data_IF_362849968438
#
_entry.id   IF_362849968438
#
_cell.length_a   1.000
_cell.length_b   1.000
_cell.length_c   1.000
_cell.angle_alpha   90.00
_cell.angle_beta   90.00
_cell.angle_gamma   90.00
#
_symmetry.space_group_name_H-M   'P 1'
#
loop_
_entity.id
_entity.type
_entity.pdbx_description
1 polymer ?
#
# COMPACT_ATOMS: atom_id res chain seq x y z
N UNK A 1 65.20 48.05 -10.74
CA UNK A 1 64.45 47.01 -12.12
C UNK A 1 62.80 46.79 -11.56
N UNK A 2 62.27 47.66 -11.81
CA UNK A 2 60.69 47.78 -11.56
C UNK A 2 60.09 46.63 -11.77
N UNK A 3 59.28 45.98 -11.20
CA UNK A 3 58.67 44.65 -11.54
C UNK A 3 57.04 44.73 -10.47
N UNK A 4 56.30 45.43 -11.28
CA UNK A 4 54.61 45.66 -10.36
C UNK A 4 54.35 44.52 -9.73
N UNK A 5 53.80 44.12 -7.95
CA UNK A 5 52.77 43.10 -7.75
C UNK A 5 51.67 43.10 -7.80
N UNK A 6 50.46 42.66 -8.29
CA UNK A 6 49.06 42.72 -8.27
C UNK A 6 48.67 42.53 -7.06
N UNK A 7 48.22 43.93 -6.38
CA UNK A 7 47.29 43.43 -5.19
C UNK A 7 45.29 42.70 -5.20
N UNK A 8 45.41 41.98 -4.82
CA UNK A 8 44.43 40.95 -5.25
C UNK A 8 43.74 41.29 -4.04
N UNK A 9 42.61 42.11 -4.18
CA UNK A 9 41.48 42.14 -3.37
C UNK A 9 40.71 41.22 -3.09
N UNK A 10 40.61 40.22 -2.35
CA UNK A 10 39.31 39.21 -2.34
C UNK A 10 38.43 39.92 -2.09
N UNK A 11 37.71 40.03 -2.72
CA UNK A 11 35.83 40.48 -1.95
C UNK A 11 35.49 38.86 -2.03
N UNK A 12 35.32 38.65 -0.01
CA UNK A 12 34.43 37.29 -0.11
C UNK A 12 32.98 37.88 -0.35
N UNK A 13 32.42 37.41 -1.37
CA UNK A 13 30.89 37.66 -1.36
C UNK A 13 30.42 36.86 -0.33
N UNK A 14 29.89 37.02 0.81
CA UNK A 14 28.69 36.60 1.22
C UNK A 14 27.64 36.47 0.68
N UNK A 15 27.02 35.67 -0.14
CA UNK A 15 25.99 35.27 -0.72
C UNK A 15 25.42 34.31 0.18
N UNK A 16 24.39 35.41 0.81
CA UNK A 16 23.75 35.36 1.70
C UNK A 16 22.36 34.51 1.20
N UNK A 17 22.28 33.10 0.81
CA UNK A 17 21.53 32.89 -0.12
C UNK A 17 20.37 32.33 1.25
N UNK A 18 19.62 33.50 1.25
CA UNK A 18 18.21 33.18 2.68
C UNK A 18 16.77 32.25 1.38
N UNK A 19 17.60 31.53 1.40
CA UNK A 19 16.59 29.91 0.96
C UNK A 19 15.37 29.87 2.20
N UNK A 20 14.26 30.60 2.48
CA UNK A 20 13.70 30.80 3.10
C UNK A 20 12.22 29.59 2.69
N UNK A 21 12.32 28.98 3.87
CA UNK A 21 11.10 27.09 3.60
C UNK A 21 10.36 27.97 4.66
N UNK A 22 8.98 28.62 4.00
CA UNK A 22 8.14 29.35 4.56
C UNK A 22 7.47 28.46 5.46
N UNK A 23 7.59 27.17 5.11
CA UNK A 23 6.93 26.23 5.99
C UNK A 23 7.31 25.94 7.44
N UNK A 24 9.06 26.54 7.86
CA UNK A 24 9.48 26.65 8.68
C UNK A 24 9.87 27.66 9.47
N UNK A 25 9.68 29.28 8.88
CA UNK A 25 9.92 30.47 9.44
C UNK A 25 8.83 31.01 9.97
N UNK A 26 7.97 30.44 10.38
CA UNK A 26 6.55 30.94 11.30
C UNK A 26 5.77 31.80 10.71
N UNK A 27 5.90 31.49 9.63
CA UNK A 27 5.27 32.04 8.54
C UNK A 27 3.91 30.99 8.26
N UNK A 28 2.64 31.65 8.37
CA UNK A 28 1.46 30.09 8.16
C UNK A 28 1.66 29.87 6.65
N UNK A 29 1.75 28.29 6.02
CA UNK A 29 1.57 28.09 5.21
C UNK A 29 -0.20 28.20 5.34
N UNK A 30 -0.55 28.20 3.98
CA UNK A 30 -2.15 28.23 3.20
C UNK A 30 -2.88 27.58 3.74
N UNK A 31 -2.38 26.54 4.42
CA UNK A 31 -3.43 25.71 5.35
C UNK A 31 -3.27 25.20 6.67
N UNK A 32 -2.19 26.25 7.34
CA UNK A 32 -2.28 26.57 8.67
C UNK A 32 -1.36 25.23 9.55
N UNK A 33 -0.37 24.44 8.58
CA UNK A 33 0.14 23.76 9.46
C UNK A 33 1.87 24.29 9.63
N UNK A 34 2.15 23.81 10.69
CA UNK A 34 3.93 24.49 10.67
C UNK A 34 4.70 23.22 10.77
N UNK A 35 5.87 23.21 9.99
CA UNK A 35 6.85 22.36 10.28
C UNK A 35 7.82 23.02 11.71
N UNK A 36 8.42 21.98 12.10
CA UNK A 36 9.58 21.86 13.62
C UNK A 36 10.65 21.76 12.94
N UNK A 37 11.57 22.40 13.58
CA UNK A 37 13.17 22.66 13.45
C UNK A 37 13.48 20.48 14.68
N UNK A 38 14.09 19.85 13.70
CA UNK A 38 14.35 18.77 14.78
C UNK A 38 15.59 18.04 14.62
N UNK A 39 16.05 17.39 14.92
CA UNK A 39 17.37 16.53 14.46
C UNK A 39 16.51 15.35 13.67
N UNK A 40 17.34 14.55 12.74
CA UNK A 40 16.95 13.77 11.62
C UNK A 40 15.95 12.36 12.12
N UNK A 41 17.18 12.25 13.54
CA UNK A 41 16.57 11.13 14.08
C UNK A 41 15.18 11.41 15.01
N UNK A 42 15.04 12.52 15.67
CA UNK A 42 13.36 12.79 16.29
C UNK A 42 12.25 13.36 15.63
N UNK A 43 12.61 13.19 14.17
CA UNK A 43 11.60 13.46 13.09
C UNK A 43 10.90 12.21 13.28
N UNK A 44 9.35 12.34 13.07
CA UNK A 44 8.60 10.82 13.12
C UNK A 44 8.65 10.44 11.69
N UNK A 45 9.15 8.71 11.53
CA UNK A 45 9.17 8.22 9.90
C UNK A 45 7.99 9.02 9.65
N UNK A 46 6.78 9.30 9.31
CA UNK A 46 6.39 9.44 8.62
C UNK A 46 5.65 10.72 8.23
N UNK A 47 7.06 11.67 8.65
CA UNK A 47 7.87 13.36 8.23
C UNK A 47 8.54 13.47 6.63
N UNK A 48 8.36 14.57 6.55
CA UNK A 48 9.33 14.90 5.24
C UNK A 48 10.64 15.50 5.86
N UNK A 49 11.62 15.52 5.44
CA UNK A 49 12.91 16.45 6.24
C UNK A 49 13.48 17.31 5.01
N UNK A 50 13.02 18.34 5.62
CA UNK A 50 14.02 19.23 4.24
C UNK A 50 15.09 19.82 4.88
N UNK A 51 15.68 20.30 3.82
CA UNK A 51 17.62 20.69 4.24
C UNK A 51 17.61 21.94 5.23
N UNK A 52 16.85 22.70 5.29
CA UNK A 52 16.63 23.85 5.23
C UNK A 52 16.23 24.66 6.66
N UNK A 53 16.26 24.41 8.11
CA UNK A 53 16.18 25.25 8.94
C UNK A 53 17.43 26.24 8.53
N UNK A 54 17.40 27.79 8.69
CA UNK A 54 18.12 28.55 8.41
C UNK A 54 18.68 29.06 9.87
N UNK A 55 18.47 28.65 11.11
CA UNK A 55 18.56 29.26 12.26
C UNK A 55 19.57 28.73 13.01
N UNK A 56 19.43 27.16 12.82
CA UNK A 56 20.02 26.18 13.47
C UNK A 56 21.08 25.63 13.34
N UNK A 57 22.02 25.31 13.67
CA UNK A 57 23.53 23.57 13.33
C UNK A 57 22.98 23.06 12.69
N UNK A 58 23.96 22.53 11.45
CA UNK A 58 23.67 21.56 9.93
C UNK A 58 22.56 20.32 10.50
N UNK A 59 23.03 19.97 11.52
CA UNK A 59 22.39 18.80 11.96
C UNK A 59 20.55 18.81 12.30
N UNK A 60 20.20 20.14 12.28
CA UNK A 60 19.01 20.11 12.33
C UNK A 60 18.09 20.60 11.26
N UNK A 61 16.98 20.22 10.97
CA UNK A 61 16.06 19.69 9.63
C UNK A 61 15.10 20.26 9.99
N UNK A 62 14.29 20.53 8.82
CA UNK A 62 12.74 21.19 8.93
C UNK A 62 12.04 19.61 8.81
N UNK A 63 10.86 19.31 9.64
CA UNK A 63 10.17 18.48 10.04
C UNK A 63 8.66 18.42 9.93
N UNK A 64 8.05 18.19 9.18
CA UNK A 64 6.73 18.06 8.66
C UNK A 64 5.66 17.01 8.13
N UNK A 65 4.86 17.07 8.00
CA UNK A 65 3.76 16.18 7.63
C UNK A 65 2.88 16.91 6.16
N UNK A 66 2.51 16.57 5.18
CA UNK A 66 2.10 17.01 4.17
C UNK A 66 0.87 15.91 3.90
N UNK A 67 0.02 15.91 4.55
CA UNK A 67 -1.36 14.63 4.41
C UNK A 67 -2.57 15.38 3.59
N UNK A 68 -2.31 16.68 2.90
CA UNK A 68 -3.47 17.19 2.66
C UNK A 68 -3.04 18.29 1.26
N UNK A 69 -2.55 17.61 0.65
CA UNK A 69 -1.59 17.73 -0.98
C UNK A 69 -0.90 19.06 -1.48
N UNK A 70 -0.27 19.71 -0.23
CA UNK A 70 -0.03 21.28 -0.12
C UNK A 70 1.07 21.55 -0.62
N UNK A 71 1.98 21.12 -0.19
CA UNK A 71 3.96 21.15 -0.46
C UNK A 71 4.18 21.09 -1.75
N UNK A 72 4.85 22.04 -2.26
CA UNK A 72 5.49 22.36 -3.58
C UNK A 72 6.75 21.22 -3.46
N UNK A 73 6.91 20.54 -3.91
CA UNK A 73 7.56 19.88 -4.50
C UNK A 73 9.43 20.21 -5.21
N UNK A 74 9.03 21.18 -5.83
CA UNK A 74 9.97 21.89 -6.71
C UNK A 74 11.30 22.62 -6.04
N UNK A 75 12.23 21.86 -5.80
CA UNK A 75 13.81 22.52 -5.56
C UNK A 75 14.73 21.63 -6.65
N UNK A 76 14.39 21.78 -8.53
CA UNK A 76 15.21 21.39 -9.55
C UNK A 76 16.57 22.69 -8.97
N UNK A 77 17.62 22.26 -8.11
CA UNK A 77 19.15 23.20 -8.08
C UNK A 77 19.68 22.38 -9.89
N UNK A 78 19.01 23.83 -11.08
CA UNK A 78 19.77 23.66 -12.07
C UNK A 78 21.08 23.70 -12.48
N UNK A 79 22.45 23.30 -12.49
CA UNK A 79 23.57 23.29 -13.21
C UNK A 79 23.52 24.43 -14.06
N UNK A 80 23.89 25.42 -13.77
CA UNK A 80 23.58 27.00 -15.25
C UNK A 80 25.04 27.14 -15.69
N UNK A 81 25.65 26.23 -16.34
CA UNK A 81 26.36 27.05 -17.59
C UNK A 81 25.99 27.15 -18.73
N UNK A 82 26.29 28.20 -20.11
CA UNK A 82 25.56 28.13 -21.21
C UNK A 82 25.08 29.35 -21.82
N UNK A 83 25.19 30.45 -22.15
CA UNK A 83 25.01 31.49 -22.79
C UNK A 83 24.40 30.98 -24.32
N UNK A 84 23.28 31.99 -24.50
CA UNK A 84 22.71 31.65 -26.02
C UNK A 84 21.59 32.75 -26.26
N UNK A 85 21.78 33.56 -26.55
CA UNK A 85 20.11 34.40 -27.27
C UNK A 85 19.54 33.79 -28.50
N UNK A 86 18.45 34.10 -28.42
CA UNK A 86 17.44 34.50 -29.78
C UNK A 86 16.25 34.23 -28.98
N UNK A 87 15.46 35.97 -30.05
CA UNK A 87 14.21 35.59 -30.23
C UNK A 87 13.25 35.18 -30.96
N UNK A 88 12.27 34.58 -30.42
CA UNK A 88 11.23 34.13 -31.88
C UNK A 88 9.73 33.50 -30.99
N UNK A 89 8.79 34.59 -31.18
CA UNK A 89 7.36 34.02 -31.12
C UNK A 89 6.89 33.03 -31.93
N UNK A 90 6.26 31.94 -31.02
CA UNK A 90 5.27 30.62 -31.58
C UNK A 90 4.55 29.83 -30.80
N UNK A 91 3.08 30.20 -31.26
CA UNK A 91 1.92 29.67 -30.53
C UNK A 91 1.87 27.46 -30.81
N UNK A 92 2.54 26.77 -30.02
CA UNK A 92 1.77 25.19 -30.28
C UNK A 92 1.27 24.65 -28.86
N UNK A 93 0.04 24.36 -29.30
CA UNK A 93 -0.55 23.09 -28.41
C UNK A 93 0.17 21.99 -28.04
N UNK A 94 0.55 21.74 -27.25
CA UNK A 94 1.07 20.02 -26.87
C UNK A 94 0.95 19.30 -25.66
N UNK A 95 -0.05 18.60 -26.00
CA UNK A 95 -0.60 17.91 -24.88
C UNK A 95 0.49 16.57 -24.40
N UNK A 96 1.03 16.98 -23.13
CA UNK A 96 2.25 16.46 -22.94
C UNK A 96 1.85 15.15 -21.46
N UNK A 97 2.10 14.04 -22.46
CA UNK A 97 1.67 13.09 -21.11
C UNK A 97 3.03 12.49 -20.34
N UNK A 98 3.06 13.04 -19.09
CA UNK A 98 4.69 12.71 -18.22
C UNK A 98 4.62 11.69 -18.13
N UNK A 99 5.74 10.83 -19.22
CA UNK A 99 6.48 9.92 -18.47
C UNK A 99 6.78 9.74 -17.52
N UNK A 100 6.87 8.82 -16.25
CA UNK A 100 7.08 8.81 -14.98
C UNK A 100 8.50 7.71 -15.47
N UNK A 101 9.33 8.55 -15.02
CA UNK A 101 10.80 7.79 -15.43
C UNK A 101 11.57 7.25 -14.11
N UNK A 102 10.96 7.25 -12.80
CA UNK A 102 11.38 7.21 -11.44
C UNK A 102 11.31 5.34 -11.42
N UNK A 103 11.76 4.73 -10.70
CA UNK A 103 12.34 3.63 -10.16
C UNK A 103 10.67 3.39 -8.88
N UNK A 104 9.44 2.32 -8.91
CA UNK A 104 8.60 2.42 -8.08
C UNK A 104 9.67 1.94 -6.59
N UNK A 105 9.13 3.03 -5.63
CA UNK A 105 9.58 2.57 -4.21
C UNK A 105 9.01 1.22 -3.83
N UNK A 106 8.38 0.72 -4.56
CA UNK A 106 8.50 -0.72 -4.27
C UNK A 106 9.00 -2.16 -5.18
N UNK A 107 9.59 -1.65 -5.88
CA UNK A 107 10.48 -2.21 -6.42
C UNK A 107 10.91 -3.65 -6.22
N UNK A 108 11.84 -3.48 -4.66
CA UNK A 108 12.61 -4.44 -4.51
C UNK A 108 11.58 -5.15 -3.23
N UNK A 109 9.77 -5.13 -3.55
CA UNK A 109 8.90 -5.82 -2.46
C UNK A 109 8.90 -7.26 -3.10
N UNK A 110 9.27 -8.23 -2.81
CA UNK A 110 8.76 -9.61 -2.70
C UNK A 110 8.06 -9.94 -1.84
N UNK A 111 7.10 -10.14 -1.96
CA UNK A 111 5.73 -10.56 -0.97
C UNK A 111 5.34 -12.14 -1.14
N UNK A 112 4.47 -12.27 -0.29
CA UNK A 112 3.77 -13.54 -0.39
C UNK A 112 2.18 -13.28 0.17
N UNK A 113 1.27 -13.78 0.56
CA UNK A 113 0.04 -13.76 1.36
C UNK A 113 0.07 -15.14 2.22
N UNK A 114 -0.07 -14.87 3.74
CA UNK A 114 0.16 -16.27 3.98
C UNK A 114 -1.54 -16.60 4.97
N UNK A 115 -2.38 -17.46 4.26
CA UNK A 115 -3.84 -17.50 4.04
C UNK A 115 -4.09 -18.16 5.87
N UNK A 116 -5.47 -18.13 6.31
CA UNK A 116 -5.93 -18.76 7.35
C UNK A 116 -5.45 -20.33 7.31
N UNK A 117 -5.75 -20.96 6.20
CA UNK A 117 -5.46 -22.09 5.93
C UNK A 117 -4.08 -22.82 6.69
N UNK A 118 -3.21 -21.97 6.29
CA UNK A 118 -1.88 -22.08 6.78
C UNK A 118 -1.20 -21.52 7.81
N UNK A 119 -2.31 -21.02 9.47
CA UNK A 119 -1.86 -20.15 10.37
C UNK A 119 -1.16 -21.40 11.20
N UNK A 120 0.30 -20.83 11.33
CA UNK A 120 0.86 -21.20 13.02
C UNK A 120 -0.40 -21.77 13.64
N UNK A 121 0.09 -22.53 14.27
CA UNK A 121 -0.54 -22.76 15.93
C UNK A 121 0.33 -22.43 17.11
N UNK A 122 1.77 -22.26 17.10
CA UNK A 122 2.57 -21.40 17.94
C UNK A 122 3.81 -20.66 17.21
N UNK A 123 3.93 -19.49 17.86
CA UNK A 123 5.60 -18.83 17.72
C UNK A 123 6.10 -19.35 16.87
N UNK A 124 6.66 -20.78 17.99
CA UNK A 124 7.95 -21.57 17.08
C UNK A 124 7.55 -22.22 15.59
N UNK A 125 6.22 -22.48 15.30
CA UNK A 125 5.68 -22.83 14.02
C UNK A 125 5.83 -21.39 13.43
N UNK A 126 5.47 -20.18 13.53
CA UNK A 126 5.83 -18.86 13.06
C UNK A 126 7.00 -18.62 12.33
N UNK A 127 7.72 -19.06 13.78
CA UNK A 127 8.87 -18.81 13.31
C UNK A 127 10.20 -19.81 12.28
N UNK A 128 9.69 -20.86 12.41
CA UNK A 128 10.37 -21.96 11.10
C UNK A 128 9.57 -21.52 9.69
N UNK A 129 8.72 -20.89 9.52
CA UNK A 129 7.79 -20.07 8.32
C UNK A 129 8.60 -19.06 8.16
N UNK A 130 8.69 -17.98 8.79
CA UNK A 130 9.16 -16.80 8.68
C UNK A 130 10.61 -16.86 8.04
N UNK A 131 11.49 -17.99 8.81
CA UNK A 131 13.06 -18.65 8.36
C UNK A 131 13.12 -18.63 7.43
N UNK A 132 12.13 -19.54 6.84
CA UNK A 132 11.89 -20.30 5.71
C UNK A 132 11.76 -18.91 4.41
N UNK A 133 10.84 -18.66 4.49
CA UNK A 133 10.23 -17.53 3.48
C UNK A 133 11.82 -16.34 3.43
N UNK A 134 12.42 -16.39 4.69
CA UNK A 134 13.60 -15.07 4.71
C UNK A 134 14.40 -15.67 3.79
N UNK A 135 14.92 -16.84 4.18
CA UNK A 135 16.06 -18.00 2.62
C UNK A 135 15.25 -18.00 1.62
N UNK A 136 14.29 -17.82 1.32
CA UNK A 136 13.86 -17.25 -0.11
C UNK A 136 13.78 -16.02 -0.84
N UNK A 137 13.84 -15.06 -0.01
CA UNK A 137 14.28 -13.99 -0.34
C UNK A 137 13.33 -13.18 -0.08
N UNK A 138 12.00 -13.78 0.19
CA UNK A 138 10.67 -12.79 0.65
C UNK A 138 11.12 -11.75 1.87
N UNK A 139 10.72 -10.76 1.79
CA UNK A 139 10.50 -9.53 2.33
C UNK A 139 9.45 -8.77 2.78
N UNK A 140 8.49 -9.60 2.49
CA UNK A 140 6.73 -8.83 3.06
C UNK A 140 6.05 -10.10 2.94
N UNK A 141 4.91 -9.91 3.91
CA UNK A 141 4.34 -11.33 4.30
C UNK A 141 2.46 -10.30 4.58
N UNK A 142 1.80 -10.71 3.56
CA UNK A 142 0.20 -10.29 3.93
C UNK A 142 -0.22 -11.36 4.42
N UNK A 143 -0.41 -11.41 6.11
CA UNK A 143 -0.76 -12.45 6.59
C UNK A 143 -2.38 -12.29 7.15
N UNK A 144 -3.09 -13.71 6.83
CA UNK A 144 -4.66 -13.15 6.86
C UNK A 144 -5.13 -12.94 8.46
N UNK A 145 -5.78 -12.10 8.78
CA UNK A 145 -6.05 -11.74 10.48
C UNK A 145 -7.61 -12.07 10.62
N UNK A 146 -8.09 -11.88 9.38
CA UNK A 146 -9.78 -11.72 9.35
C UNK A 146 -10.90 -12.56 8.11
N UNK A 147 -11.27 -13.67 8.78
CA UNK A 147 -11.85 -14.67 7.58
C UNK A 147 -13.74 -15.15 8.09
N UNK A 148 -14.38 -14.96 7.87
CA UNK A 148 -15.39 -16.44 7.87
C UNK A 148 -15.96 -15.64 9.97
N UNK A 149 -15.40 -14.47 10.14
CA UNK A 149 -16.26 -14.46 11.56
C UNK A 149 -15.16 -14.62 13.08
N UNK A 150 -14.04 -14.86 12.43
CA UNK A 150 -12.47 -15.46 13.03
C UNK A 150 -11.91 -14.06 13.18
N UNK A 151 -11.15 -13.93 14.18
CA UNK A 151 -10.09 -12.93 13.78
C UNK A 151 -8.73 -13.75 14.80
N UNK A 152 -7.47 -13.60 14.33
CA UNK A 152 -6.04 -14.14 14.14
C UNK A 152 -5.57 -12.93 15.16
N UNK A 153 -6.21 -11.65 16.17
CA UNK A 153 -5.14 -10.66 16.29
C UNK A 153 -6.00 -9.91 17.73
N UNK A 154 -5.96 -8.90 18.43
CA UNK A 154 -6.97 -8.39 19.30
C UNK A 154 -7.72 -7.12 18.77
N UNK A 155 -8.96 -7.51 18.69
CA UNK A 155 -9.74 -6.11 18.48
C UNK A 155 -10.44 -6.12 19.55
N UNK A 156 -10.94 -4.85 20.39
CA UNK A 156 -12.10 -4.33 20.62
C UNK A 156 -13.12 -4.19 20.40
N UNK A 157 -12.86 -3.87 18.70
CA UNK A 157 -13.71 -3.39 17.90
C UNK A 157 -14.83 -4.89 17.34
N UNK A 158 -14.06 -5.80 17.17
CA UNK A 158 -14.69 -7.35 17.29
C UNK A 158 -15.71 -7.25 18.17
N UNK A 159 -14.90 -7.15 19.80
CA UNK A 159 -15.49 -8.02 20.55
C UNK A 159 -16.37 -6.74 21.30
N UNK A 160 -16.69 -5.68 20.52
CA UNK A 160 -17.67 -4.51 21.01
C UNK A 160 -19.31 -5.26 19.99
N UNK A 161 -19.24 -6.63 19.59
CA UNK A 161 -20.28 -7.08 18.84
C UNK A 161 -20.83 -7.96 19.75
N UNK A 162 -19.75 -8.61 21.14
CA UNK A 162 -20.35 -9.58 22.09
C UNK A 162 -19.73 -10.60 21.03
N UNK A 163 -19.13 -10.80 20.94
CA UNK A 163 -19.01 -12.63 20.02
C UNK A 163 -17.09 -12.37 19.80
N UNK A 164 -17.18 -14.26 20.78
CA UNK A 164 -15.70 -14.99 20.89
C UNK A 164 -15.27 -15.13 19.84
N UNK A 165 -14.63 -14.49 18.84
CA UNK A 165 -14.33 -14.69 17.30
C UNK A 165 -12.51 -15.14 17.59
N UNK A 166 -11.98 -14.44 18.61
CA UNK A 166 -10.50 -14.69 18.84
C UNK A 166 -10.12 -15.61 18.66
N UNK A 167 -9.44 -16.59 17.75
CA UNK A 167 -8.64 -17.77 17.73
C UNK A 167 -7.66 -18.24 18.65
N UNK A 168 -6.53 -17.38 17.95
CA UNK A 168 -5.59 -16.84 18.79
C UNK A 168 -4.88 -15.34 18.24
N UNK A 169 -3.13 -15.52 18.95
CA UNK A 169 -2.55 -14.17 18.15
C UNK A 169 -1.53 -14.32 16.88
N UNK A 170 -2.29 -14.73 16.21
CA UNK A 170 -1.00 -15.30 15.18
C UNK A 170 -0.35 -13.87 14.26
N UNK A 171 -1.17 -12.73 14.50
CA UNK A 171 -0.65 -11.63 14.29
C UNK A 171 1.05 -11.18 15.26
N UNK A 172 0.52 -11.21 16.33
CA UNK A 172 1.57 -10.90 17.81
C UNK A 172 2.85 -12.29 17.00
N UNK A 173 2.24 -13.27 17.12
CA UNK A 173 3.91 -14.26 16.55
C UNK A 173 4.16 -13.85 15.14
N UNK A 174 3.81 -13.38 13.71
CA UNK A 174 3.92 -12.79 12.58
C UNK A 174 4.81 -11.63 12.82
N UNK A 175 4.12 -10.29 13.35
CA UNK A 175 4.97 -9.18 13.77
C UNK A 175 6.46 -9.68 14.26
N UNK A 176 6.85 -9.68 15.32
CA UNK A 176 7.88 -10.22 15.90
C UNK A 176 8.85 -11.35 15.20
N UNK A 177 8.20 -12.03 14.64
CA UNK A 177 9.72 -12.81 13.85
C UNK A 177 9.51 -12.20 12.65
N UNK A 178 8.53 -11.27 12.34
CA UNK A 178 8.55 -10.85 10.94
C UNK A 178 9.87 -9.35 10.83
N UNK A 179 10.13 -8.73 12.09
CA UNK A 179 10.79 -8.36 12.74
C UNK A 179 12.31 -8.67 12.98
N UNK A 180 12.38 -9.78 13.54
CA UNK A 180 13.67 -10.81 13.94
C UNK A 180 14.17 -11.12 11.80
N UNK A 181 13.84 -11.30 11.26
CA UNK A 181 14.05 -11.32 9.71
C UNK A 181 14.36 -10.29 8.82
N UNK A 182 13.49 -9.09 9.11
CA UNK A 182 13.47 -8.28 8.05
C UNK A 182 12.36 -8.60 7.12
N UNK A 183 11.11 -8.93 7.67
CA UNK A 183 9.98 -9.04 6.73
C UNK A 183 8.94 -8.44 7.23
N UNK A 184 8.62 -7.23 6.36
CA UNK A 184 7.32 -6.48 6.72
C UNK A 184 5.84 -7.33 6.66
N UNK A 185 5.38 -7.45 8.01
CA UNK A 185 4.16 -7.75 8.38
C UNK A 185 3.03 -6.97 8.06
N UNK A 186 1.79 -7.50 7.31
CA UNK A 186 0.68 -6.33 6.46
C UNK A 186 -0.15 -7.41 7.05
N UNK A 187 -1.32 -7.08 7.96
CA UNK A 187 -2.84 -7.49 8.33
C UNK A 187 -3.48 -7.62 7.65
N UNK A 188 -3.81 -9.06 6.90
CA UNK A 188 -4.72 -9.15 5.61
C UNK A 188 -5.91 -9.32 6.01
N UNK A 189 -6.67 -8.36 5.73
CA UNK A 189 -8.40 -8.39 6.29
C UNK A 189 -9.46 -8.97 5.15
N UNK A 190 -9.06 -10.32 4.73
CA UNK A 190 -9.96 -11.51 3.72
C UNK A 190 -10.84 -11.25 3.46
N UNK A 191 -11.42 -11.20 4.47
CA UNK A 191 -13.01 -11.21 4.04
C UNK A 191 -13.72 -9.85 4.32
N UNK A 192 -13.31 -8.47 3.81
CA UNK A 192 -13.51 -7.64 3.57
C UNK A 192 -15.01 -7.03 3.98
N UNK A 193 -15.94 -7.04 2.67
CA UNK A 193 -17.62 -6.54 2.99
C UNK A 193 -18.16 -7.95 3.42
N UNK A 194 -17.49 -9.49 3.29
CA UNK A 194 -18.01 -10.63 3.39
C UNK A 194 -18.70 -11.14 4.37
N UNK A 195 -20.15 -11.27 5.01
CA UNK A 195 -20.27 -11.81 6.61
C UNK A 195 -19.81 -13.05 6.51
N UNK A 196 -20.60 -13.94 5.57
CA UNK A 196 -20.91 -15.56 5.15
C UNK A 196 -20.75 -15.89 4.06
N UNK A 197 -20.10 -17.80 3.90
CA UNK A 197 -20.58 -18.54 3.07
C UNK A 197 -22.01 -19.03 3.14
N UNK A 198 -22.46 -19.47 2.18
CA UNK A 198 -23.70 -20.34 2.52
C UNK A 198 -25.01 -20.03 1.96
N UNK A 199 -26.41 -20.98 2.13
CA UNK A 199 -27.49 -20.15 1.44
C UNK A 199 -28.50 -19.60 2.41
N UNK A 200 -27.70 -18.88 3.40
CA UNK A 200 -28.15 -17.99 5.15
C UNK A 200 -27.83 -17.01 5.04
N UNK A 201 -28.01 -16.19 5.84
CA UNK A 201 -26.86 -14.92 6.31
C UNK A 201 -26.89 -15.11 7.67
N UNK A 202 -27.58 -16.07 8.06
CA UNK A 202 -27.60 -16.55 9.97
C UNK A 202 -26.14 -18.12 9.99
N UNK A 203 -25.05 -18.22 9.35
CA UNK A 203 -24.74 -19.47 9.26
C UNK A 203 -23.62 -19.37 10.92
N UNK A 204 -23.06 -18.24 10.48
CA UNK A 204 -21.89 -18.79 11.80
C UNK A 204 -22.31 -17.21 12.74
N UNK A 205 -22.12 -17.19 14.31
CA UNK A 205 -22.18 -16.15 15.40
C UNK A 205 -21.90 -14.64 14.63
N UNK A 206 -20.85 -14.52 14.01
CA UNK A 206 -20.88 -13.57 13.40
C UNK A 206 -21.56 -12.88 12.35
N UNK A 207 -22.15 -13.58 11.54
CA UNK A 207 -22.92 -13.42 9.90
C UNK A 207 -24.24 -13.31 10.56
N UNK A 208 -24.44 -14.24 11.77
CA UNK A 208 -25.97 -14.06 12.73
C UNK A 208 -26.31 -12.62 13.40
N UNK A 209 -25.29 -12.24 14.06
CA UNK A 209 -25.07 -10.77 14.58
C UNK A 209 -25.22 -9.66 14.05
N UNK A 210 -24.45 -9.61 12.60
CA UNK A 210 -24.70 -8.81 12.00
C UNK A 210 -26.21 -8.27 10.86
N UNK A 211 -26.39 -9.68 10.68
CA UNK A 211 -28.01 -10.23 10.30
C UNK A 211 -28.63 -9.41 11.65
N UNK A 212 -28.59 -9.15 12.52
CA UNK A 212 -29.91 -9.07 13.48
C UNK A 212 -29.44 -7.20 13.69
N UNK A 213 -28.27 -7.16 13.10
CA UNK A 213 -27.61 -5.36 13.45
C UNK A 213 -28.44 -4.68 11.71
N UNK A 214 -28.89 -5.24 10.92
CA UNK A 214 -29.39 -4.67 9.59
C UNK A 214 -28.20 -4.22 8.75
N UNK A 215 -26.76 -4.74 8.80
CA UNK A 215 -25.99 -4.72 8.18
C UNK A 215 -25.40 -5.33 7.15
N UNK A 216 -26.37 -6.40 6.83
CA UNK A 216 -26.33 -7.60 5.36
C UNK A 216 -27.05 -6.53 4.24
N UNK A 217 -26.50 -6.08 3.12
CA UNK A 217 -26.38 -6.25 2.03
C UNK A 217 -27.22 -7.06 1.18
N UNK A 218 -27.07 -7.89 1.20
CA UNK A 218 -27.70 -9.14 0.49
C UNK A 218 -26.82 -10.50 -0.20
N UNK A 219 -26.81 -11.16 -0.56
CA UNK A 219 -26.36 -12.51 -1.64
C UNK A 219 -26.03 -12.19 -3.00
N UNK A 220 -24.91 -12.52 -3.01
CA UNK A 220 -24.14 -13.05 -4.13
C UNK A 220 -22.99 -14.18 -4.49
N UNK A 221 -23.59 -14.86 -5.65
CA UNK A 221 -22.51 -15.99 -5.66
C UNK A 221 -23.29 -16.53 -4.19
N UNK A 222 -21.79 -17.22 -3.96
CA UNK A 222 -22.28 -18.14 -2.89
C UNK A 222 -22.08 -17.58 -1.23
N UNK A 223 -21.88 -16.59 -1.59
CA UNK A 223 -21.56 -15.14 -0.11
C UNK A 223 -22.82 -14.24 0.28
N UNK A 224 -23.06 -13.86 1.59
CA UNK A 224 -23.52 -12.67 2.18
C UNK A 224 -22.84 -11.57 1.93
N UNK A 225 -22.79 -10.44 2.09
CA UNK A 225 -22.12 -9.07 1.55
C UNK A 225 -22.58 -8.42 2.67
N UNK A 226 -22.26 -7.69 3.40
CA UNK A 226 -22.17 -6.60 4.38
C UNK A 226 -22.52 -5.19 3.43
N UNK A 227 -23.27 -4.13 3.92
CA UNK A 227 -23.27 -3.42 2.99
C UNK A 227 -22.51 -2.23 3.05
N UNK A 228 -21.95 -1.86 2.16
CA UNK A 228 -20.90 -0.26 1.81
C UNK A 228 -21.18 0.95 2.05
N UNK A 229 -22.68 1.02 2.26
CA UNK A 229 -23.67 1.90 1.89
C UNK A 229 -23.54 2.71 3.74
N UNK A 230 -23.78 1.11 4.70
CA UNK A 230 -23.96 1.54 5.97
C UNK A 230 -22.65 2.15 6.75
N UNK A 231 -22.87 3.49 7.20
CA UNK A 231 -21.51 3.83 7.69
C UNK A 231 -20.91 3.31 8.96
N UNK A 232 -22.25 2.21 9.73
CA UNK A 232 -21.44 1.51 10.89
C UNK A 232 -20.85 0.13 10.78
N UNK A 233 -21.27 -0.46 8.86
CA UNK A 233 -20.08 -1.41 8.49
C UNK A 233 -18.84 -0.95 8.10
N UNK A 234 -18.47 0.03 7.89
CA UNK A 234 -17.64 0.60 7.39
C UNK A 234 -16.68 1.24 8.91
N UNK A 235 -17.45 1.63 9.66
CA UNK A 235 -16.67 2.07 11.19
C UNK A 235 -15.96 0.71 11.59
N UNK A 236 -17.51 -0.51 11.48
CA UNK A 236 -16.58 -1.55 12.28
C UNK A 236 -15.13 -1.93 11.86
N UNK A 237 -15.60 -2.18 9.99
CA UNK A 237 -14.18 -2.61 9.04
C UNK A 237 -12.55 -1.78 9.68
N UNK A 238 -13.02 -0.28 9.79
CA UNK A 238 -12.53 0.50 10.16
C UNK A 238 -11.87 0.61 11.47
N UNK A 239 -12.44 0.51 12.14
CA UNK A 239 -11.87 -0.07 13.65
C UNK A 239 -11.23 -1.44 13.96
N UNK A 240 -11.70 -2.26 13.47
CA UNK A 240 -10.63 -3.40 13.51
C UNK A 240 -9.09 -3.31 12.90
N UNK A 241 -9.36 -2.73 11.86
CA UNK A 241 -7.91 -2.39 10.83
C UNK A 241 -7.38 -1.42 11.86
N UNK A 242 -7.90 -0.43 12.33
CA UNK A 242 -7.57 0.73 13.07
C UNK A 242 -7.05 -0.44 14.74
N UNK A 243 -7.28 -0.93 15.38
CA UNK A 243 -6.69 -1.76 16.65
C UNK A 243 -5.64 -2.41 15.94
N UNK A 244 -5.62 -3.07 14.49
CA UNK A 244 -4.37 -3.94 14.22
C UNK A 244 -3.23 -2.65 14.72
N UNK A 245 -3.19 -2.09 13.85
CA UNK A 245 -2.58 -0.52 13.35
C UNK A 245 -2.18 -0.29 14.91
N UNK A 246 -2.75 -0.21 15.66
CA UNK A 246 -2.47 -0.09 17.11
C UNK A 246 -1.99 -0.46 18.12
N UNK A 247 -2.46 -2.01 18.35
CA UNK A 247 -2.16 -3.07 19.10
C UNK A 247 -0.63 -4.33 18.75
N UNK A 248 -0.17 -3.52 17.44
CA UNK A 248 0.89 -4.45 17.08
C UNK A 248 2.12 -3.34 16.75
N UNK A 249 2.80 -2.85 17.34
CA UNK A 249 4.24 -2.32 17.16
C UNK A 249 4.83 -3.07 16.21
N UNK A 250 5.49 -2.16 15.18
CA UNK A 250 5.78 -3.03 13.89
C UNK A 250 4.83 -3.79 12.86
N UNK A 251 3.50 -3.66 13.04
CA UNK A 251 3.20 -3.63 11.79
C UNK A 251 3.43 -2.26 10.76
N UNK A 252 3.56 -3.08 9.30
CA UNK A 252 3.84 -2.07 8.46
C UNK A 252 2.71 -1.94 7.99
N UNK A 253 1.61 -2.09 7.81
CA UNK A 253 0.22 -2.11 7.67
C UNK A 253 -1.02 -3.18 7.25
N UNK A 254 -1.71 -2.52 6.74
CA UNK A 254 -2.99 -3.46 6.91
C UNK A 254 -3.28 -3.24 5.68
N UNK A 255 -3.96 -4.80 4.60
CA UNK A 255 -4.49 -4.96 3.66
C UNK A 255 -5.74 -5.54 3.75
N UNK A 256 -6.76 -4.91 2.64
CA UNK A 256 -8.25 -5.31 2.10
C UNK A 256 -7.67 -5.72 0.55
N UNK A 257 -8.36 -6.84 0.45
CA UNK A 257 -8.34 -7.85 -1.13
C UNK A 257 -9.95 -7.45 -1.91
N UNK A 258 -10.00 -8.46 -2.86
CA UNK A 258 -10.88 -8.40 -3.54
C UNK A 258 -12.24 -8.46 -3.00
N UNK A 259 -11.95 -9.26 -1.72
CA UNK A 259 -13.29 -9.08 -1.25
C UNK A 259 -13.95 -7.59 -0.47
N UNK A 260 -12.67 -6.76 -0.50
CA UNK A 260 -13.75 -5.10 0.26
C UNK A 260 -14.18 -4.70 -1.78
N UNK A 261 -15.63 -5.55 -1.86
CA UNK A 261 -16.43 -5.36 -3.21
C UNK A 261 -18.11 -4.99 -2.91
N UNK A 262 -18.67 -4.61 -3.38
CA UNK A 262 -20.26 -5.28 -3.65
C UNK A 262 -20.51 -5.78 -5.61
N UNK A 263 -20.35 -6.86 -5.35
CA UNK A 263 -20.71 -7.57 -6.53
C UNK A 263 -22.28 -6.43 -7.52
N UNK A 264 -21.64 -6.65 -8.29
CA UNK A 264 -22.97 -6.22 -9.32
C UNK A 264 -24.49 -6.51 -9.38
N UNK A 265 -24.77 -7.40 -8.77
CA UNK A 265 -25.84 -8.35 -8.13
C UNK A 265 -26.59 -7.95 -7.11
N UNK A 266 -26.11 -7.15 -6.36
CA UNK A 266 -26.64 -6.59 -5.61
C UNK A 266 -27.33 -5.11 -5.80
N UNK A 267 -26.96 -4.64 -6.63
CA UNK A 267 -27.81 -3.30 -7.23
C UNK A 267 -26.80 -2.24 -8.07
N UNK A 268 -27.19 -1.79 -9.04
CA UNK A 268 -26.70 -0.88 -9.94
C UNK A 268 -26.42 1.01 -9.06
N UNK A 269 -25.38 1.37 -9.51
CA UNK A 269 -25.27 2.37 -9.05
C UNK A 269 -23.99 2.74 -7.63
N UNK A 270 -23.48 1.17 -7.32
CA UNK A 270 -23.04 1.45 -6.28
C UNK A 270 -21.43 1.38 -6.48
N UNK A 271 -20.87 2.17 -7.89
CA UNK A 271 -19.47 2.50 -7.93
C UNK A 271 -19.49 3.97 -6.80
N UNK A 272 -19.92 4.42 -6.59
CA UNK A 272 -19.94 5.62 -6.07
C UNK A 272 -19.97 5.28 -4.51
N UNK A 273 -20.83 4.43 -4.09
CA UNK A 273 -21.06 3.49 -2.95
C UNK A 273 -19.73 2.81 -2.62
N UNK A 274 -18.66 2.37 -3.28
CA UNK A 274 -17.57 1.59 -2.99
C UNK A 274 -16.31 3.01 -2.95
N UNK A 275 -16.53 3.93 -3.61
CA UNK A 275 -15.30 5.01 -3.26
C UNK A 275 -15.86 5.86 -2.35
N UNK A 276 -16.90 6.05 -2.04
CA UNK A 276 -17.54 6.60 -0.52
C UNK A 276 -16.68 5.82 0.27
N UNK A 277 -17.20 4.31 0.23
CA UNK A 277 -16.87 3.23 1.43
C UNK A 277 -15.05 3.26 1.28
N UNK A 278 -14.15 3.38 0.48
CA UNK A 278 -12.84 3.27 0.39
C UNK A 278 -12.60 4.80 1.05
N UNK A 279 -12.58 5.70 0.74
CA UNK A 279 -12.75 6.96 1.23
C UNK A 279 -12.89 7.01 2.96
N UNK A 280 -14.15 6.31 3.47
CA UNK A 280 -14.26 6.17 4.64
C UNK A 280 -13.32 5.61 5.66
N UNK A 281 -13.04 4.35 5.25
CA UNK A 281 -11.63 3.50 5.78
C UNK A 281 -10.88 4.26 5.95
N UNK A 282 -10.65 4.66 4.40
CA UNK A 282 -9.04 5.66 4.51
C UNK A 282 -8.86 6.55 5.82
N UNK A 283 -9.90 7.60 5.56
CA UNK A 283 -9.89 8.96 6.51
C UNK A 283 -10.11 8.43 8.10
N UNK A 284 -10.32 6.94 8.58
CA UNK A 284 -10.59 6.51 10.06
C UNK A 284 -8.81 5.64 9.94
N UNK A 285 -8.46 4.86 9.13
CA UNK A 285 -7.51 4.36 9.61
C UNK A 285 -6.33 5.08 9.17
N UNK A 286 -5.10 5.32 10.25
CA UNK A 286 -4.57 5.97 10.77
C UNK A 286 -2.42 5.28 9.90
N UNK A 287 -2.76 3.98 9.76
CA UNK A 287 -1.52 3.13 9.49
C UNK A 287 -2.00 3.12 7.71
N UNK A 288 -0.69 3.25 7.00
CA UNK A 288 -0.76 2.54 6.08
C UNK A 288 -1.80 1.02 5.54
N UNK A 289 -2.06 1.29 3.99
CA UNK A 289 -3.75 0.81 4.16
C UNK A 289 -3.51 0.19 2.66
N UNK A 290 -3.34 -1.03 2.56
CA UNK A 290 -2.59 -1.58 0.83
C UNK A 290 -4.33 -1.99 0.40
N UNK A 291 -4.45 -2.17 -0.97
CA UNK A 291 -5.83 -3.00 -1.51
C UNK A 291 -5.04 -4.04 -2.33
N UNK A 292 -5.88 -5.19 -2.21
CA UNK A 292 -5.43 -6.47 -3.64
C UNK A 292 -6.43 -6.48 -4.78
N UNK A 293 -6.74 -5.40 -5.13
CA UNK A 293 -7.81 -5.60 -6.34
C UNK A 293 -7.95 -6.75 -7.38
N UNK A 294 -9.01 -6.36 -7.55
CA UNK A 294 -9.24 -7.71 -8.99
C UNK A 294 -8.61 -6.93 -10.22
N UNK A 295 -7.91 -7.82 -10.99
CA UNK A 295 -7.25 -7.38 -13.06
C UNK A 295 -7.48 -8.08 -13.28
N UNK A 296 -7.92 -7.33 -14.82
CA UNK A 296 -7.44 -5.77 -14.80
C UNK A 296 -8.68 -4.72 -14.19
N UNK A 297 -8.19 -4.04 -13.95
CA UNK A 297 -9.53 -2.82 -13.15
C UNK A 297 -11.13 -2.95 -13.94
N UNK A 298 -11.03 -2.74 -15.63
CA UNK A 298 -12.56 -3.32 -15.88
C UNK A 298 -13.29 -4.15 -15.08
N UNK A 299 -12.38 -5.48 -15.17
CA UNK A 299 -13.17 -6.68 -14.11
C UNK A 299 -13.73 -6.00 -12.97
N UNK A 300 -12.87 -5.37 -12.27
CA UNK A 300 -13.42 -4.72 -11.06
C UNK A 300 -14.45 -3.70 -11.45
N UNK A 301 -14.26 -2.58 -11.83
CA UNK A 301 -15.70 -2.13 -11.96
C UNK A 301 -16.78 -2.64 -12.57
N UNK A 302 -16.49 -3.27 -13.71
CA UNK A 302 -18.08 -4.25 -13.96
C UNK A 302 -18.65 -5.36 -13.16
N UNK A 303 -17.60 -5.89 -12.71
CA UNK A 303 -18.53 -6.98 -11.95
C UNK A 303 -18.77 -6.43 -10.30
N UNK A 304 -18.03 -5.96 -9.75
CA UNK A 304 -17.36 -5.64 -8.21
C UNK A 304 -17.98 -4.38 -7.64
N UNK A 305 -18.21 -3.62 -9.03
CA UNK A 305 -18.29 -1.43 -8.93
C UNK A 305 -17.41 -0.85 -8.19
N UNK A 306 -16.25 -2.11 -8.23
CA UNK A 306 -14.48 -1.15 -7.42
C UNK A 306 -14.13 -0.28 -8.65
N UNK A 307 -14.42 0.95 -9.20
CA UNK A 307 -12.64 1.96 -9.93
C UNK A 307 -11.90 2.23 -9.20
N UNK A 308 -10.83 0.92 -8.68
CA UNK A 308 -9.35 1.33 -8.22
C UNK A 308 -8.69 1.83 -9.19
N UNK A 309 -8.86 1.69 -10.49
CA UNK A 309 -7.73 2.13 -11.49
C UNK A 309 -8.46 3.82 -10.62
N UNK A 310 -9.63 4.56 -10.98
CA UNK A 310 -9.33 5.69 -10.97
C UNK A 310 -8.98 5.95 -9.37
N UNK A 311 -9.17 5.54 -8.42
CA UNK A 311 -8.55 5.84 -6.76
C UNK A 311 -7.04 5.47 -6.91
N UNK A 312 -5.97 4.91 -7.93
CA UNK A 312 -4.88 4.78 -8.53
C UNK A 312 -4.27 6.26 -8.91
N UNK A 313 -4.87 6.54 -9.69
CA UNK A 313 -4.85 7.81 -10.39
C UNK A 313 -5.04 8.93 -9.96
N UNK A 314 -6.03 9.30 -8.92
CA UNK A 314 -6.57 10.65 -8.48
C UNK A 314 -5.83 10.52 -6.79
N UNK A 315 -5.75 8.81 -6.54
CA UNK A 315 -4.51 9.12 -5.26
C UNK A 315 -5.05 9.23 -4.05
N UNK A 316 -6.72 8.73 -3.69
CA UNK A 316 -7.11 8.84 -2.63
C UNK A 316 -6.57 8.07 -1.48
N UNK A 317 -5.36 7.83 -1.09
CA UNK A 317 -4.43 7.44 0.12
C UNK A 317 -4.38 6.34 0.29
N UNK A 318 -4.28 5.34 -1.25
CA UNK A 318 -4.37 4.02 -0.67
C UNK A 318 -2.37 4.00 -0.67
N UNK A 319 -1.99 3.34 -0.01
CA UNK A 319 -0.40 3.18 0.40
C UNK A 319 0.00 2.11 -1.21
N UNK A 320 -0.53 1.07 -1.03
CA UNK A 320 0.28 0.56 -2.77
C UNK A 320 -1.27 -0.20 -3.26
N UNK A 321 -1.24 -0.70 -4.38
CA UNK A 321 -2.01 -1.60 -4.98
C UNK A 321 -1.37 -3.13 -5.21
N UNK A 322 -1.98 -3.79 -4.64
CA UNK A 322 -1.74 -5.24 -5.29
C UNK A 322 -2.54 -6.40 -6.34
N UNK A 323 -2.87 -6.03 -7.30
CA UNK A 323 -3.48 -6.59 -8.22
C UNK A 323 -3.36 -7.55 -8.59
N UNK A 324 -4.62 -8.91 -8.57
CA UNK A 324 -4.44 -9.86 -8.89
C UNK A 324 -4.44 -10.59 -10.34
N UNK A 325 -3.21 -10.54 -10.35
CA UNK A 325 -3.02 -10.70 -12.29
C UNK A 325 -2.62 -12.27 -12.30
N UNK A 326 -3.78 -12.83 -12.00
CA UNK A 326 -3.40 -14.31 -12.14
C UNK A 326 -3.65 -15.48 -12.98
N UNK A 327 -2.55 -15.49 -14.14
CA UNK A 327 -2.38 -16.01 -14.90
C UNK A 327 -1.51 -17.26 -14.84
N UNK A 328 -1.32 -18.15 -15.03
CA UNK A 328 -1.14 -20.14 -15.63
C UNK A 328 0.47 -19.29 -16.65
N UNK A 329 0.00 -18.86 -17.81
CA UNK A 329 0.85 -18.51 -19.36
C UNK A 329 1.85 -16.97 -18.59
N UNK A 330 2.97 -16.84 -18.89
CA UNK A 330 3.66 -15.91 -19.01
C UNK A 330 3.21 -14.81 -19.45
N UNK A 331 2.84 -15.18 -21.33
CA UNK A 331 2.50 -14.06 -22.23
C UNK A 331 1.09 -13.49 -21.52
N UNK A 332 0.29 -14.30 -21.15
CA UNK A 332 -0.93 -13.67 -20.79
C UNK A 332 -0.70 -12.52 -19.69
N UNK A 333 -0.19 -12.56 -18.64
CA UNK A 333 0.55 -12.39 -17.48
C UNK A 333 0.85 -11.07 -17.44
N UNK A 334 1.79 -10.90 -18.89
CA UNK A 334 2.33 -9.92 -19.81
C UNK A 334 1.16 -8.90 -19.99
N UNK A 335 0.59 -9.20 -20.89
CA UNK A 335 -0.79 -8.60 -21.51
C UNK A 335 -0.79 -7.72 -20.36
N UNK A 336 -1.56 -8.71 -19.35
CA UNK A 336 -2.68 -8.07 -18.35
C UNK A 336 -2.00 -6.91 -17.34
N UNK A 337 -0.58 -7.38 -17.12
CA UNK A 337 0.38 -6.25 -16.44
C UNK A 337 0.64 -4.95 -17.37
N UNK A 338 0.62 -4.70 -18.80
CA UNK A 338 1.12 -4.23 -19.33
C UNK A 338 -0.38 -3.09 -19.77
N UNK A 339 -1.36 -3.61 -19.37
CA UNK A 339 -2.88 -3.24 -19.47
C UNK A 339 -2.87 -2.45 -17.94
N UNK A 340 -2.53 -2.88 -16.86
CA UNK A 340 -2.77 -2.13 -15.35
C UNK A 340 -1.72 -1.11 -15.56
N UNK A 341 -0.55 -1.21 -15.84
CA UNK A 341 0.59 -0.05 -15.75
C UNK A 341 -0.18 1.02 -16.45
N UNK A 342 -0.64 0.80 -17.69
CA UNK A 342 -1.23 1.68 -18.31
C UNK A 342 -2.53 2.32 -18.11
N UNK A 343 -3.08 2.13 -17.20
CA UNK A 343 -4.51 2.41 -16.66
C UNK A 343 -4.00 3.12 -15.57
N UNK A 344 -3.50 2.88 -14.59
CA UNK A 344 -2.84 2.72 -13.18
C UNK A 344 -1.59 3.80 -12.57
N UNK A 345 -0.73 3.49 -13.89
CA UNK A 345 0.90 3.44 -13.32
C UNK A 345 2.02 2.46 -12.71
N UNK A 346 2.82 3.13 -12.25
CA UNK A 346 3.85 1.70 -11.36
C UNK A 346 4.50 2.64 -9.85
N UNK A 347 4.18 3.33 -9.68
CA UNK A 347 4.63 4.18 -8.51
C UNK A 347 4.33 3.12 -7.26
N UNK A 348 2.88 2.49 -7.29
CA UNK A 348 2.29 2.21 -5.65
C UNK A 348 2.05 0.49 -6.56
N UNK A 349 2.57 0.18 -7.56
CA UNK A 349 2.00 -1.56 -7.64
C UNK A 349 3.00 -2.36 -7.03
N UNK A 350 2.43 -3.56 -7.07
CA UNK A 350 2.85 -4.36 -6.65
C UNK A 350 2.07 -5.86 -6.87
N UNK A 351 2.30 -6.27 -8.34
CA UNK A 351 1.60 -6.99 -9.16
C UNK A 351 1.39 -8.11 -8.61
N UNK A 352 0.33 -9.02 -7.93
CA UNK A 352 -0.39 -10.34 -7.57
C UNK A 352 0.08 -11.30 -8.74
N UNK A 353 1.19 -12.82 -8.42
CA UNK A 353 1.22 -13.75 -9.17
C UNK A 353 0.40 -14.74 -8.84
N UNK A 354 0.04 -15.42 -9.59
CA UNK A 354 -0.67 -17.14 -9.17
C UNK A 354 0.27 -17.44 -9.17
N UNK A 355 0.65 -18.87 -8.46
CA UNK A 355 1.39 -19.83 -7.89
C UNK A 355 0.33 -21.05 -7.96
N UNK A 356 -0.26 -20.98 -6.87
CA UNK A 356 -1.22 -22.24 -6.72
C UNK A 356 -2.88 -21.53 -6.74
N UNK A 357 -3.30 -22.39 -7.49
CA UNK A 357 -5.02 -21.65 -7.57
C UNK A 357 -5.78 -23.00 -7.93
N UNK A 358 -7.42 -22.40 -8.30
CA UNK A 358 -7.99 -23.47 -9.28
C UNK A 358 -7.24 -24.01 -10.35
N UNK A 359 -7.21 -25.51 -10.75
CA UNK A 359 -6.35 -26.16 -11.96
C UNK A 359 -4.47 -26.41 -11.38
N UNK A 360 -4.06 -26.81 -12.43
CA UNK A 360 -2.69 -27.22 -12.14
C UNK A 360 -1.72 -26.04 -11.56
N UNK A 361 -0.84 -26.01 -10.94
CA UNK A 361 -0.12 -24.64 -10.29
C UNK A 361 0.58 -24.14 -11.46
N UNK A 362 0.73 -22.83 -11.53
CA UNK A 362 1.70 -21.99 -12.13
C UNK A 362 3.08 -23.18 -12.45
N UNK A 363 3.36 -23.05 -13.19
CA UNK A 363 4.76 -24.11 -13.97
C UNK A 363 6.30 -23.17 -13.21
N UNK A 364 6.91 -23.89 -12.77
CA UNK A 364 8.27 -22.58 -12.36
C UNK A 364 8.88 -21.59 -13.19
N UNK A 365 8.77 -22.51 -14.63
CA UNK A 365 9.27 -21.41 -15.44
C UNK A 365 8.31 -20.34 -16.19
N UNK A 366 6.96 -20.56 -16.06
CA UNK A 366 6.34 -19.35 -15.95
C UNK A 366 6.57 -18.41 -14.95
N UNK A 367 6.31 -19.05 -13.70
CA UNK A 367 6.55 -18.04 -12.50
C UNK A 367 7.99 -16.97 -12.38
N UNK A 368 8.63 -17.68 -12.65
CA UNK A 368 10.01 -17.35 -12.87
C UNK A 368 10.47 -16.02 -13.99
N UNK A 369 9.28 -16.24 -15.34
CA UNK A 369 9.77 -15.09 -16.06
C UNK A 369 8.08 -14.49 -15.83
N UNK A 370 7.15 -14.35 -14.74
CA UNK A 370 6.42 -13.50 -13.88
C UNK A 370 6.98 -12.36 -13.35
N UNK A 371 7.79 -13.07 -12.63
CA UNK A 371 8.76 -12.61 -11.48
C UNK A 371 9.93 -11.52 -12.47
N UNK A 372 10.68 -12.13 -12.81
CA UNK A 372 11.49 -11.43 -14.14
C UNK A 372 10.67 -10.27 -14.96
N UNK A 373 9.71 -10.19 -15.13
CA UNK A 373 8.66 -9.30 -15.73
C UNK A 373 8.75 -7.80 -14.69
N UNK A 374 8.09 -8.53 -13.81
CA UNK A 374 7.91 -7.76 -12.61
C UNK A 374 9.28 -6.36 -12.46
N UNK A 375 10.40 -7.31 -12.09
CA UNK A 375 11.54 -6.56 -12.02
C UNK A 375 12.24 -5.75 -13.33
N UNK A 376 11.92 -6.22 -14.12
CA UNK A 376 12.91 -5.01 -15.69
C UNK A 376 11.68 -4.07 -15.64
N UNK A 377 10.12 -4.36 -14.83
CA UNK A 377 9.85 -3.08 -14.89
C UNK A 377 9.83 -1.94 -14.13
N UNK A 378 10.68 -2.76 -12.99
CA UNK A 378 10.98 -1.71 -11.45
C UNK A 378 9.67 -1.54 -10.67
N UNK A 379 9.23 -2.39 -10.60
CA UNK A 379 7.66 -2.97 -9.82
C UNK A 379 7.94 -4.09 -8.51
N UNK A 380 7.74 -4.07 -7.99
CA UNK A 380 7.62 -5.32 -6.56
C UNK A 380 6.89 -6.12 -7.18
N UNK A 381 6.50 -7.46 -6.69
CA UNK A 381 5.63 -8.50 -6.77
C UNK A 381 5.15 -9.45 -5.56
N UNK A 382 3.66 -9.77 -5.84
CA UNK A 382 3.55 -10.51 -4.28
C UNK A 382 3.21 -12.61 -5.07
N UNK A 383 3.44 -13.09 -4.26
CA UNK A 383 3.45 -14.56 -5.50
C UNK A 383 2.27 -15.12 -3.88
N UNK A 384 1.09 -15.43 -4.70
CA UNK A 384 -0.27 -16.19 -4.33
C UNK A 384 0.66 -17.51 -4.13
N UNK A 385 0.18 -18.07 -3.01
CA UNK A 385 0.87 -17.81 -1.75
C UNK A 385 1.81 -18.72 -1.03
N UNK A 386 1.90 -18.73 0.37
CA UNK A 386 2.95 -19.13 0.89
C UNK A 386 3.53 -20.62 0.58
N UNK A 387 2.67 -21.51 0.19
CA UNK A 387 2.76 -22.61 0.04
C UNK A 387 3.88 -23.01 -1.25
N UNK A 388 3.52 -21.66 -2.02
CA UNK A 388 4.81 -21.87 -3.25
C UNK A 388 5.84 -22.58 -3.21
N UNK A 389 6.48 -21.28 -1.88
CA UNK A 389 7.68 -21.50 -1.32
C UNK A 389 8.11 -22.82 -0.27
N UNK A 390 6.95 -22.98 0.59
CA UNK A 390 7.14 -23.60 1.50
C UNK A 390 7.12 -25.07 1.30
N UNK A 391 6.20 -25.54 0.49
CA UNK A 391 5.77 -26.70 -0.51
C UNK A 391 6.24 -27.41 -1.42
N UNK A 392 5.59 -26.26 -2.33
CA UNK A 392 5.94 -26.87 -4.07
C UNK A 392 6.95 -26.98 -4.77
N UNK A 393 7.82 -25.46 -4.59
CA UNK A 393 8.85 -25.04 -5.11
C UNK A 393 9.70 -24.98 -4.08
N UNK A 394 10.24 -25.85 -3.54
CA UNK A 394 10.91 -25.63 -2.01
C UNK A 394 12.19 -25.38 -2.58
N UNK A 395 12.41 -25.44 -3.73
CA UNK A 395 14.30 -24.81 -4.36
C UNK A 395 14.43 -23.52 -5.01
N UNK A 396 12.89 -22.79 -5.14
CA UNK A 396 13.10 -21.65 -5.26
C UNK A 396 13.02 -20.47 -4.96
N UNK A 397 14.11 -19.73 -5.19
CA UNK A 397 15.05 -18.98 -4.69
C UNK A 397 15.10 -17.52 -5.55
N UNK A 398 14.12 -16.36 -4.54
CA UNK A 398 13.61 -15.14 -5.18
C UNK A 398 15.64 -14.32 -4.69
N UNK A 399 16.20 -14.08 -5.81
CA UNK A 399 17.41 -13.53 -6.05
C UNK A 399 17.97 -12.45 -5.72
#
# INVERSE_FOLDING_TARGET
MVLTGLVITCFVFFASALASDPECTGSVASNGQHGHCATVSSCPYSYFVSGLCPSYGHDIKCCYNCHLGGCQMDSNIGTGTGTGTDTGTGTSTGTGTATQTGTSPYADVRATWLSRYDHATSLAETAATFATLKAKGINRVYLNVWASGQIYFQSRTFESLGIRGFVRDVLGWAVEEGQKNGIEVWAWFEYGLKACWGSSPTVTVFSNKVYGLGWIKGQAGEYWWMDAGNTQVLDFLAGMMQDAVDNYPGLAGVQLDDHFVQPWQLGTGLVATMTNAASHILGQVSGRVSLSPIAPPSLSLTNYNVDWASWARDDIGFHEYVPQIYREDASVFNTDLDRVMSEVGKTKLVPGLRCIGSGSPTTYSALSQMISRCEAEGVGYSVWYSRCFTLLYTDLMLG
#
